data_IF_290037592180
#
_entry.id   IF_290037592180
#
_cell.length_a   1.000
_cell.length_b   1.000
_cell.length_c   1.000
_cell.angle_alpha   90.00
_cell.angle_beta   90.00
_cell.angle_gamma   90.00
#
_symmetry.space_group_name_H-M   'P 1'
#
loop_
_entity.id
_entity.type
_entity.pdbx_description
1 polymer ?
#
# COMPACT_ATOMS: atom_id res chain seq x y z
N UNK A 1 18.66 -18.04 -16.22
CA UNK A 1 18.90 -18.83 -14.76
C UNK A 1 18.56 -18.12 -13.69
N UNK A 2 17.44 -18.11 -13.39
CA UNK A 2 17.08 -17.87 -11.87
C UNK A 2 16.50 -18.89 -11.11
N UNK A 3 16.84 -19.21 -9.79
CA UNK A 3 16.76 -20.58 -9.58
C UNK A 3 15.50 -20.46 -8.33
N UNK A 4 14.77 -21.61 -9.00
CA UNK A 4 13.72 -22.32 -7.87
C UNK A 4 13.74 -21.87 -6.08
N UNK A 5 13.30 -21.30 -5.64
CA UNK A 5 13.10 -21.50 -4.03
C UNK A 5 11.88 -21.57 -3.36
N UNK A 6 12.00 -22.23 -1.96
CA UNK A 6 11.01 -22.58 -1.60
C UNK A 6 10.31 -21.13 -1.04
N UNK A 7 11.53 -20.84 -0.38
CA UNK A 7 10.34 -19.15 0.35
C UNK A 7 11.69 -17.99 -0.35
N UNK A 8 11.04 -17.39 -0.99
CA UNK A 8 11.70 -16.10 -1.48
C UNK A 8 12.09 -14.64 -0.25
N UNK A 9 10.59 -15.44 0.62
CA UNK A 9 10.86 -14.28 1.67
C UNK A 9 11.49 -14.71 3.43
N UNK A 10 12.17 -15.83 2.76
CA UNK A 10 13.24 -15.98 3.96
C UNK A 10 14.26 -14.66 4.48
N UNK A 11 14.25 -13.59 4.40
CA UNK A 11 14.71 -11.96 4.67
C UNK A 11 16.19 -12.35 3.98
N UNK A 12 16.55 -13.05 3.28
CA UNK A 12 18.17 -13.09 2.05
C UNK A 12 18.31 -13.56 1.12
N UNK A 13 16.88 -14.08 0.15
CA UNK A 13 16.96 -14.24 -0.90
C UNK A 13 16.57 -12.69 -1.90
N UNK A 14 17.83 -12.55 -2.69
CA UNK A 14 17.91 -11.10 -3.70
C UNK A 14 17.72 -11.70 -5.04
N UNK A 15 18.20 -13.35 -5.42
CA UNK A 15 17.89 -13.56 -6.68
C UNK A 15 17.43 -15.30 -6.78
N UNK A 16 16.20 -15.04 -7.23
CA UNK A 16 15.30 -16.30 -6.51
C UNK A 16 13.65 -16.30 -7.62
N UNK A 17 13.00 -17.09 -7.78
CA UNK A 17 11.83 -17.44 -8.33
C UNK A 17 11.14 -18.34 -7.12
N UNK A 18 9.73 -18.17 -6.74
CA UNK A 18 8.60 -18.75 -5.91
C UNK A 18 7.27 -18.90 -6.94
N UNK A 19 6.71 -19.42 -5.84
CA UNK A 19 5.20 -19.58 -5.66
C UNK A 19 4.83 -18.33 -4.75
N UNK A 20 4.02 -17.04 -4.92
CA UNK A 20 3.75 -16.02 -4.86
C UNK A 20 2.56 -16.16 -3.38
N UNK A 21 2.77 -15.73 -2.18
CA UNK A 21 2.09 -16.01 -1.17
C UNK A 21 1.33 -14.90 -1.43
N UNK A 22 0.18 -14.80 -0.44
CA UNK A 22 -1.01 -14.24 -0.69
C UNK A 22 -1.54 -13.53 0.87
N UNK A 23 -2.37 -12.44 0.46
CA UNK A 23 -2.85 -12.12 1.69
C UNK A 23 -4.26 -12.50 2.20
N UNK A 24 -4.41 -13.87 2.14
CA UNK A 24 -6.06 -14.15 1.73
C UNK A 24 -5.94 -15.76 2.75
N UNK A 25 -6.80 -15.79 3.62
CA UNK A 25 -6.88 -16.85 4.92
C UNK A 25 -7.46 -17.89 3.67
N UNK A 26 -6.65 -19.21 3.80
CA UNK A 26 -7.43 -20.24 2.93
C UNK A 26 -8.23 -21.40 3.47
N UNK A 27 -8.70 -20.89 4.46
CA UNK A 27 -9.86 -21.25 5.28
C UNK A 27 -11.27 -20.68 4.87
N UNK A 28 -11.36 -20.03 4.29
CA UNK A 28 -12.58 -18.69 4.30
C UNK A 28 -12.29 -18.61 2.87
N UNK A 29 -11.70 -18.49 2.17
CA UNK A 29 -11.39 -17.85 0.53
C UNK A 29 -11.61 -16.42 0.53
N UNK A 30 -10.75 -15.70 2.14
CA UNK A 30 -11.19 -13.90 2.34
C UNK A 30 -9.71 -13.14 1.84
N UNK A 31 -9.76 -12.28 1.97
CA UNK A 31 -8.95 -11.39 1.77
C UNK A 31 -8.31 -11.33 4.00
N UNK A 32 -7.49 -11.02 4.16
CA UNK A 32 -6.60 -11.11 4.93
C UNK A 32 -6.63 -9.38 5.30
N UNK A 33 -7.45 -8.31 5.98
CA UNK A 33 -7.00 -7.64 5.95
C UNK A 33 -6.79 -6.71 7.78
N UNK A 34 -6.01 -5.81 7.94
CA UNK A 34 -5.92 -5.35 9.61
C UNK A 34 -6.89 -5.42 10.50
N UNK A 35 -7.95 -4.56 9.49
CA UNK A 35 -9.11 -4.34 10.48
C UNK A 35 -10.36 -5.62 11.14
N UNK A 36 -10.23 -6.29 10.06
CA UNK A 36 -10.72 -7.55 10.44
C UNK A 36 -9.83 -8.30 11.63
N UNK A 37 -8.73 -8.49 10.93
CA UNK A 37 -7.51 -9.19 12.23
C UNK A 37 -7.57 -8.17 13.20
N UNK A 38 -7.47 -7.34 13.21
CA UNK A 38 -7.51 -6.34 15.21
C UNK A 38 -8.66 -5.43 15.69
N UNK A 39 -8.95 -5.55 14.52
CA UNK A 39 -10.30 -3.70 14.99
C UNK A 39 -11.68 -4.56 15.44
N UNK A 40 -12.41 -5.25 14.00
CA UNK A 40 -13.17 -5.96 14.40
C UNK A 40 -13.37 -6.92 15.82
N UNK A 41 -12.55 -8.11 15.54
CA UNK A 41 -12.79 -9.00 16.95
C UNK A 41 -11.94 -8.37 18.27
N UNK A 42 -11.51 -7.33 18.11
CA UNK A 42 -11.24 -6.49 19.41
C UNK A 42 -12.75 -5.86 19.80
N UNK A 43 -13.49 -5.01 18.65
CA UNK A 43 -14.60 -4.61 19.34
C UNK A 43 -15.51 -5.45 19.55
N UNK A 44 -15.78 -6.45 19.07
CA UNK A 44 -16.64 -7.84 19.39
C UNK A 44 -16.33 -8.52 20.52
N UNK A 45 -15.53 -8.20 20.93
CA UNK A 45 -15.17 -8.89 22.44
C UNK A 45 -14.68 -7.66 23.69
N UNK A 46 -14.67 -7.12 23.28
CA UNK A 46 -14.26 -5.56 24.24
C UNK A 46 -14.91 -4.45 23.90
N UNK A 47 -15.58 -4.05 25.16
CA UNK A 47 -16.28 -2.56 25.02
C UNK A 47 -15.18 -0.80 25.32
N UNK A 48 -14.13 -1.50 24.99
CA UNK A 48 -13.29 0.06 25.30
C UNK A 48 -12.54 0.68 24.16
N UNK A 49 -12.53 0.01 22.83
CA UNK A 49 -12.55 0.63 21.58
C UNK A 49 -13.37 0.81 20.45
N UNK A 50 -13.31 2.09 20.31
CA UNK A 50 -14.51 3.04 19.40
C UNK A 50 -13.73 3.21 17.77
N UNK A 51 -14.33 2.85 17.00
CA UNK A 51 -14.48 3.07 15.85
C UNK A 51 -15.22 4.29 14.85
N UNK A 52 -14.24 5.40 14.73
CA UNK A 52 -14.66 6.48 13.99
C UNK A 52 -14.83 6.51 12.38
N UNK A 53 -15.61 5.83 11.67
CA UNK A 53 -15.09 6.12 10.24
C UNK A 53 -15.79 7.49 9.77
N UNK A 54 -15.46 7.57 8.61
CA UNK A 54 -15.81 9.03 7.34
C UNK A 54 -15.51 10.32 7.95
N UNK A 55 -14.30 10.53 8.65
CA UNK A 55 -14.29 11.79 9.56
C UNK A 55 -12.75 11.24 9.11
N UNK A 56 -12.42 12.84 8.33
CA UNK A 56 -11.19 13.05 8.27
C UNK A 56 -10.22 13.99 9.53
N UNK A 57 -9.16 13.47 9.28
CA UNK A 57 -8.07 14.49 10.35
C UNK A 57 -7.93 15.76 10.06
N UNK A 58 -7.99 16.76 10.56
CA UNK A 58 -7.78 18.23 10.17
C UNK A 58 -6.11 18.18 10.73
N UNK A 59 -5.97 18.43 12.05
CA UNK A 59 -4.76 18.82 12.61
C UNK A 59 -4.80 18.55 14.07
N UNK A 60 -3.50 18.08 14.69
CA UNK A 60 -3.48 17.77 16.18
C UNK A 60 -3.69 19.16 17.02
N UNK A 61 -3.68 19.28 18.06
CA UNK A 61 -3.98 20.15 19.29
C UNK A 61 -3.04 20.13 20.03
N UNK A 62 -1.78 21.12 20.41
CA UNK A 62 -0.61 21.15 20.95
C UNK A 62 -1.41 21.92 22.16
N UNK A 63 -1.35 22.06 23.53
CA UNK A 63 -1.19 22.79 24.71
C UNK A 63 0.20 22.66 25.25
N UNK A 64 0.68 23.46 25.84
CA UNK A 64 1.95 23.40 26.69
C UNK A 64 2.93 22.11 26.25
N UNK A 65 3.23 22.24 24.92
CA UNK A 65 4.02 21.50 24.58
C UNK A 65 3.59 19.69 24.36
N UNK A 66 2.13 19.62 24.86
CA UNK A 66 1.62 17.91 24.64
C UNK A 66 0.57 18.36 23.68
N UNK A 67 0.79 16.96 22.74
CA UNK A 67 -0.25 16.56 22.16
C UNK A 67 -1.44 16.57 22.82
N UNK A 68 -2.81 17.79 23.15
CA UNK A 68 -3.50 17.18 23.84
C UNK A 68 -5.27 16.60 23.39
N UNK A 69 -5.27 16.90 21.87
CA UNK A 69 -6.58 16.30 20.56
C UNK A 69 -6.06 16.27 19.65
N UNK A 70 -7.18 16.13 18.63
CA UNK A 70 -7.15 16.03 17.53
C UNK A 70 -8.83 16.92 17.05
N UNK A 71 -8.60 17.86 15.96
CA UNK A 71 -9.45 18.29 15.09
C UNK A 71 -10.04 17.69 13.82
N UNK A 72 -11.15 17.31 13.34
CA UNK A 72 -11.66 16.70 12.81
C UNK A 72 -12.75 17.32 12.05
N UNK A 73 -13.20 17.00 10.55
CA UNK A 73 -14.00 17.43 9.63
C UNK A 73 -14.62 16.26 8.82
N UNK A 74 -16.32 16.35 8.59
CA UNK A 74 -16.50 15.23 7.78
C UNK A 74 -15.51 15.12 6.40
N UNK A 75 -15.48 13.38 5.89
CA UNK A 75 -14.77 13.51 4.57
C UNK A 75 -15.36 13.77 3.78
N UNK A 76 -17.18 14.14 3.75
CA UNK A 76 -17.36 15.14 2.10
C UNK A 76 -18.15 16.60 3.06
N UNK A 77 -17.98 17.19 2.53
CA UNK A 77 -18.35 18.42 2.58
C UNK A 77 -20.09 18.97 2.36
N UNK A 78 -20.97 18.04 2.59
CA UNK A 78 -21.89 18.05 2.54
C UNK A 78 -22.73 19.75 2.62
N UNK A 79 -22.12 20.20 3.45
CA UNK A 79 -22.79 21.93 3.45
C UNK A 79 -22.06 23.00 3.67
N UNK A 80 -21.37 23.27 2.74
CA UNK A 80 -20.17 24.20 2.67
C UNK A 80 -20.36 25.74 3.60
N UNK A 81 -22.09 26.10 3.44
CA UNK A 81 -22.10 27.53 4.51
C UNK A 81 -22.14 27.01 5.47
N UNK A 82 -21.93 25.88 6.11
CA UNK A 82 -21.58 25.89 7.33
C UNK A 82 -21.05 24.53 7.80
N UNK A 83 -19.77 24.37 7.72
CA UNK A 83 -18.43 23.69 7.65
C UNK A 83 -18.33 23.05 9.42
N UNK A 84 -18.94 21.53 9.49
CA UNK A 84 -19.24 21.20 10.86
C UNK A 84 -17.27 20.19 11.26
N UNK A 85 -17.10 20.61 12.37
CA UNK A 85 -15.75 20.41 12.99
C UNK A 85 -16.39 19.48 14.34
N UNK A 86 -15.22 19.35 14.70
CA UNK A 86 -15.14 18.17 15.99
C UNK A 86 -13.86 17.95 16.63
N UNK A 87 -14.09 18.10 17.83
CA UNK A 87 -12.48 18.01 18.47
C UNK A 87 -12.71 16.51 19.22
N UNK A 88 -11.82 16.08 19.15
CA UNK A 88 -11.40 14.31 20.29
C UNK A 88 -10.24 14.81 20.81
N UNK A 89 -10.75 15.00 22.92
CA UNK A 89 -8.75 14.92 23.13
C UNK A 89 -8.51 13.55 23.93
N UNK A 90 -7.14 13.57 24.36
CA UNK A 90 -6.68 12.22 24.21
C UNK A 90 -5.93 12.56 25.82
N UNK A 91 -6.20 11.50 26.55
CA UNK A 91 -5.46 11.68 28.09
C UNK A 91 -4.18 11.72 28.12
N UNK A 92 -4.05 10.42 27.48
CA UNK A 92 -2.43 9.59 27.18
C UNK A 92 -1.41 9.98 26.41
N UNK A 93 -2.37 9.74 25.13
CA UNK A 93 -1.43 9.21 23.73
C UNK A 93 -1.85 9.89 22.41
N UNK A 94 -1.68 10.36 21.51
CA UNK A 94 -1.96 10.67 20.10
C UNK A 94 -1.21 10.15 19.45
N UNK A 95 -1.35 9.29 18.40
CA UNK A 95 -0.68 8.38 17.53
C UNK A 95 -1.01 8.44 15.64
N UNK A 96 -0.34 9.20 14.85
CA UNK A 96 -0.71 9.59 13.95
C UNK A 96 -0.20 8.18 12.61
N UNK A 97 -1.34 7.47 12.33
CA UNK A 97 -1.18 6.10 11.25
C UNK A 97 -2.09 6.68 9.59
N UNK A 98 -1.76 7.99 9.52
CA UNK A 98 -2.89 8.64 7.91
C UNK A 98 -1.74 7.84 6.76
N UNK A 99 -0.69 7.46 7.10
CA UNK A 99 -0.09 6.45 5.92
C UNK A 99 1.05 7.71 5.48
N UNK A 100 1.91 7.43 4.74
CA UNK A 100 3.18 8.16 4.03
C UNK A 100 2.82 9.61 3.04
N UNK A 101 1.63 9.69 2.25
CA UNK A 101 0.74 10.76 1.89
C UNK A 101 0.35 11.82 2.98
N UNK A 102 -0.27 11.26 3.56
CA UNK A 102 -1.52 12.25 4.60
C UNK A 102 -0.64 12.47 5.74
N UNK A 103 -0.26 11.99 6.33
CA UNK A 103 0.41 12.54 7.79
C UNK A 103 1.25 13.31 7.96
N UNK A 104 2.12 13.76 6.56
CA UNK A 104 3.11 14.78 6.74
C UNK A 104 2.32 16.01 6.93
N UNK A 105 1.07 15.97 5.86
CA UNK A 105 -0.24 17.11 5.90
C UNK A 105 -0.98 17.28 7.09
N UNK A 106 -1.12 16.52 8.13
CA UNK A 106 -1.44 16.31 9.10
C UNK A 106 -0.55 17.38 10.05
N UNK A 107 0.90 16.76 10.04
CA UNK A 107 1.87 17.18 10.75
C UNK A 107 2.15 18.42 10.43
N UNK A 108 1.81 18.89 8.80
CA UNK A 108 2.41 20.59 8.52
C UNK A 108 1.25 21.75 9.23
N UNK A 109 -0.26 21.00 9.00
CA UNK A 109 -1.08 21.85 9.46
C UNK A 109 -1.20 21.73 10.52
N UNK A 110 -0.75 20.90 11.70
CA UNK A 110 -0.37 21.29 13.15
C UNK A 110 0.58 21.97 13.74
N UNK A 111 1.01 22.73 12.71
CA UNK A 111 2.26 23.30 12.96
C UNK A 111 3.71 22.86 12.57
N UNK A 112 3.69 21.59 12.65
CA UNK A 112 5.12 20.94 12.40
C UNK A 112 5.54 20.80 11.06
N UNK A 113 7.00 21.20 10.63
CA UNK A 113 7.28 21.60 9.67
C UNK A 113 8.49 22.38 9.32
N UNK A 114 8.88 22.88 7.91
CA UNK A 114 9.67 23.60 7.38
C UNK A 114 9.07 25.28 8.08
N UNK A 115 9.30 25.93 8.87
CA UNK A 115 8.48 27.56 9.13
C UNK A 115 8.27 28.39 7.71
N UNK A 116 9.32 28.46 6.70
CA UNK A 116 8.89 29.28 5.92
C UNK A 116 7.64 28.73 5.42
N UNK A 117 7.84 27.34 4.33
CA UNK A 117 6.78 26.85 4.06
C UNK A 117 5.37 26.96 4.87
N UNK A 118 5.43 26.61 5.61
CA UNK A 118 4.04 27.00 6.68
C UNK A 118 3.40 27.86 6.56
N UNK A 119 4.31 29.10 6.69
CA UNK A 119 4.50 30.46 6.81
C UNK A 119 3.22 30.92 5.52
N UNK A 120 3.98 30.13 4.23
CA UNK A 120 3.40 30.59 3.06
C UNK A 120 2.32 30.46 3.10
N UNK A 121 1.91 28.74 3.71
CA UNK A 121 0.19 27.98 3.34
C UNK A 121 -0.17 28.28 4.71
N UNK A 122 -0.23 29.70 5.21
CA UNK A 122 -1.08 30.08 6.05
C UNK A 122 -1.12 29.32 7.69
N UNK A 123 0.33 28.59 7.83
CA UNK A 123 0.16 27.81 8.99
C UNK A 123 0.88 28.80 9.82
N UNK A 124 0.81 28.90 10.91
CA UNK A 124 1.42 29.39 12.26
C UNK A 124 2.60 28.27 12.60
N UNK A 125 3.95 28.27 12.64
CA UNK A 125 4.62 26.91 13.27
C UNK A 125 4.74 27.26 14.42
N UNK A 126 4.94 26.11 14.80
CA UNK A 126 4.96 25.40 16.33
C UNK A 126 6.47 24.90 16.61
N UNK A 127 7.43 23.95 15.65
CA UNK A 127 7.98 23.45 15.67
C UNK A 127 8.82 23.68 14.50
N UNK A 128 9.87 23.83 14.35
CA UNK A 128 10.98 23.70 13.38
C UNK A 128 11.45 22.34 12.81
N UNK A 129 11.02 21.50 11.68
CA UNK A 129 11.13 19.96 11.46
C UNK A 129 10.90 20.03 9.63
N UNK A 130 12.11 20.65 9.15
CA UNK A 130 12.21 20.76 7.59
C UNK A 130 12.09 19.25 6.91
N UNK A 131 12.16 17.93 7.73
CA UNK A 131 11.95 16.77 7.52
C UNK A 131 10.79 16.45 7.37
N UNK A 132 9.61 16.63 7.62
CA UNK A 132 8.23 16.90 7.72
C UNK A 132 7.54 17.06 6.02
N UNK A 133 7.73 16.07 5.47
CA UNK A 133 7.11 15.87 3.91
C UNK A 133 8.25 15.82 2.93
N UNK A 134 9.46 15.38 3.54
CA UNK A 134 10.40 14.98 2.25
C UNK A 134 10.93 13.52 2.55
N UNK A 135 11.82 13.44 1.85
CA UNK A 135 12.42 12.15 1.50
C UNK A 135 11.50 10.80 1.11
N UNK A 136 10.25 11.50 0.28
CA UNK A 136 9.90 10.61 -0.67
C UNK A 136 10.64 9.38 -1.23
N UNK A 137 10.02 8.52 -0.90
CA UNK A 137 10.37 7.20 -1.53
C UNK A 137 9.07 5.84 -1.90
N UNK A 138 9.06 5.49 -3.07
CA UNK A 138 8.49 4.34 -3.52
C UNK A 138 9.09 3.61 -4.44
N UNK A 139 8.23 2.17 -5.09
CA UNK A 139 8.97 1.73 -5.97
C UNK A 139 8.13 2.41 -7.06
N UNK A 140 8.65 2.41 -8.07
CA UNK A 140 8.61 2.47 -9.42
C UNK A 140 8.15 1.42 -10.06
N UNK A 141 6.77 1.33 -10.97
CA UNK A 141 6.35 0.12 -10.93
C UNK A 141 5.50 0.04 -12.78
N UNK A 142 5.87 -0.82 -13.36
CA UNK A 142 5.74 -0.20 -15.07
C UNK A 142 4.62 -1.78 -15.10
N UNK A 143 3.69 -1.51 -16.43
CA UNK A 143 2.79 -3.09 -17.08
C UNK A 143 3.26 -3.33 -17.96
N UNK A 144 3.28 -4.60 -18.77
CA UNK A 144 3.70 -5.26 -19.96
C UNK A 144 2.69 -6.38 -19.97
N UNK A 145 1.62 -6.25 -20.76
CA UNK A 145 0.94 -7.30 -21.40
C UNK A 145 1.31 -7.79 -22.86
N UNK A 146 1.09 -9.36 -22.17
CA UNK A 146 1.04 -10.35 -23.40
C UNK A 146 0.13 -10.81 -23.66
N UNK A 147 -0.14 -11.76 -24.72
CA UNK A 147 -1.09 -12.17 -25.52
C UNK A 147 -1.03 -13.39 -24.81
N UNK A 148 -1.76 -14.76 -24.62
CA UNK A 148 -1.91 -16.19 -24.46
C UNK A 148 -2.56 -16.63 -25.56
N UNK A 149 -2.35 -17.81 -25.37
CA UNK A 149 -3.52 -18.78 -26.34
C UNK A 149 -4.91 -18.47 -25.64
N UNK A 150 -5.56 -18.83 -26.69
CA UNK A 150 -7.38 -19.00 -26.39
C UNK A 150 -7.69 -19.88 -25.25
N UNK A 151 -6.72 -21.14 -25.44
CA UNK A 151 -7.41 -22.10 -23.94
C UNK A 151 -6.33 -21.75 -22.65
N UNK A 152 -5.85 -20.43 -22.63
CA UNK A 152 -5.30 -19.93 -21.34
C UNK A 152 -6.09 -19.19 -20.53
N UNK A 153 -6.26 -19.87 -19.30
CA UNK A 153 -7.32 -19.25 -18.36
C UNK A 153 -6.69 -18.13 -17.84
N UNK A 154 -7.50 -16.75 -17.78
CA UNK A 154 -7.18 -15.26 -17.42
C UNK A 154 -8.43 -14.88 -16.59
N UNK A 155 -8.01 -13.99 -15.76
CA UNK A 155 -9.61 -13.36 -15.29
C UNK A 155 -10.13 -12.21 -16.20
N UNK A 156 -9.71 -12.18 -17.31
CA UNK A 156 -9.81 -11.09 -18.41
C UNK A 156 -11.41 -10.76 -18.22
N UNK A 157 -11.80 -11.95 -18.54
CA UNK A 157 -13.47 -12.05 -19.39
C UNK A 157 -14.39 -11.95 -17.99
N UNK A 158 -13.86 -11.82 -16.90
CA UNK A 158 -14.47 -11.63 -15.29
C UNK A 158 -14.11 -10.04 -14.89
N UNK A 159 -13.35 -9.77 -15.44
CA UNK A 159 -12.51 -8.12 -15.23
C UNK A 159 -13.72 -7.15 -16.32
N UNK A 160 -13.78 -7.80 -17.65
CA UNK A 160 -14.55 -7.05 -18.54
C UNK A 160 -16.01 -6.80 -18.29
N UNK A 161 -16.51 -8.08 -17.09
CA UNK A 161 -17.52 -8.01 -16.89
C UNK A 161 -18.81 -9.00 -17.63
N UNK A 162 -18.18 -9.82 -17.82
CA UNK A 162 -18.89 -10.99 -18.62
C UNK A 162 -20.19 -11.68 -17.62
N UNK A 163 -21.53 -11.47 -17.80
CA UNK A 163 -22.32 -11.89 -16.76
C UNK A 163 -22.42 -13.08 -16.22
N UNK A 164 -22.34 -14.10 -17.54
CA UNK A 164 -22.11 -15.32 -17.33
C UNK A 164 -20.93 -16.21 -16.71
N UNK A 165 -19.47 -15.44 -16.89
CA UNK A 165 -18.61 -15.44 -16.29
C UNK A 165 -18.52 -15.14 -14.58
N UNK A 166 -18.89 -13.99 -14.72
CA UNK A 166 -18.93 -13.53 -13.26
C UNK A 166 -20.04 -14.31 -12.30
N UNK A 167 -21.02 -14.53 -12.47
CA UNK A 167 -21.96 -15.35 -11.77
C UNK A 167 -21.18 -16.99 -11.57
N UNK A 168 -20.88 -17.34 -12.19
CA UNK A 168 -20.21 -19.09 -12.34
C UNK A 168 -19.32 -19.24 -11.10
N UNK A 169 -18.00 -17.57 -11.01
CA UNK A 169 -16.94 -17.19 -9.97
C UNK A 169 -17.43 -17.10 -9.19
N UNK A 170 -18.53 -15.93 -8.78
CA UNK A 170 -19.06 -16.01 -7.41
C UNK A 170 -20.30 -17.18 -6.82
N UNK A 171 -20.80 -18.02 -7.48
CA UNK A 171 -21.12 -19.11 -6.70
C UNK A 171 -20.79 -20.29 -6.40
N UNK A 172 -19.62 -20.04 -7.25
CA UNK A 172 -18.84 -20.90 -6.77
C UNK A 172 -18.07 -20.33 -5.24
N UNK A 173 -17.82 -19.45 -5.38
CA UNK A 173 -17.17 -19.08 -3.88
C UNK A 173 -18.03 -18.87 -2.87
N UNK A 174 -19.68 -18.91 -3.36
CA UNK A 174 -20.42 -18.79 -2.26
C UNK A 174 -20.74 -20.16 -1.86
N UNK A 175 -20.38 -21.14 -2.64
CA UNK A 175 -20.35 -22.71 -2.56
C UNK A 175 -20.09 -23.14 -1.11
N UNK A 176 -18.13 -22.86 -1.18
CA UNK A 176 -17.44 -22.93 -0.64
C UNK A 176 -16.42 -21.93 -0.13
N UNK A 177 -16.10 -20.91 -1.09
CA UNK A 177 -14.91 -20.42 -0.76
C UNK A 177 -14.10 -20.45 -1.56
N UNK A 178 -13.82 -21.26 -2.15
CA UNK A 178 -12.93 -21.39 -3.25
C UNK A 178 -12.95 -21.16 -5.25
N UNK A 179 -11.85 -21.23 -5.61
CA UNK A 179 -11.86 -20.64 -6.62
C UNK A 179 -11.57 -19.17 -7.34
N UNK A 180 -12.18 -18.82 -8.73
CA UNK A 180 -11.06 -17.48 -8.99
C UNK A 180 -11.47 -16.25 -8.25
N UNK A 181 -11.75 -16.37 -7.60
CA UNK A 181 -12.74 -15.29 -6.89
C UNK A 181 -11.84 -14.85 -4.90
N UNK A 182 -11.19 -16.24 -5.00
CA UNK A 182 -9.84 -16.69 -3.90
C UNK A 182 -8.78 -16.47 -4.31
N UNK A 183 -7.72 -15.93 -5.52
CA UNK A 183 -6.73 -15.55 -5.50
C UNK A 183 -6.61 -14.14 -6.09
N UNK A 184 -5.62 -13.60 -6.01
CA UNK A 184 -5.54 -12.34 -6.88
C UNK A 184 -5.00 -12.32 -8.61
N UNK A 185 -4.91 -13.56 -8.77
CA UNK A 185 -4.38 -13.78 -10.21
C UNK A 185 -2.73 -13.63 -10.28
N UNK A 186 -1.82 -13.80 -8.89
CA UNK A 186 -0.32 -13.04 -9.48
C UNK A 186 -0.25 -14.49 -8.67
N UNK A 187 0.76 -15.36 -9.31
CA UNK A 187 1.02 -16.76 -8.56
C UNK A 187 2.29 -16.71 -8.89
N UNK A 188 3.43 -16.15 -9.59
CA UNK A 188 4.34 -16.62 -9.76
C UNK A 188 4.76 -15.28 -9.99
N UNK A 189 6.42 -15.05 -8.99
CA UNK A 189 7.19 -13.72 -9.22
C UNK A 189 8.95 -14.14 -8.92
N UNK A 190 9.66 -12.95 -9.29
CA UNK A 190 10.70 -13.08 -8.94
C UNK A 190 11.44 -11.79 -8.11
N UNK A 191 12.70 -12.27 -7.02
CA UNK A 191 13.30 -11.27 -7.38
C UNK A 191 14.91 -11.40 -7.86
N UNK A 192 15.61 -10.57 -8.66
CA UNK A 192 16.59 -10.83 -9.13
C UNK A 192 17.60 -9.37 -9.33
N UNK A 193 18.59 -9.78 -9.23
CA UNK A 193 20.18 -8.75 -9.20
C UNK A 193 20.92 -9.11 -10.53
N UNK A 194 21.69 -8.07 -11.25
CA UNK A 194 21.94 -8.07 -12.39
C UNK A 194 23.52 -9.11 -12.18
N UNK A 195 23.81 -9.91 -12.96
CA UNK A 195 25.07 -10.18 -13.20
C UNK A 195 26.34 -9.12 -13.41
N UNK A 196 27.46 -9.66 -13.38
CA UNK A 196 28.48 -8.33 -14.11
C UNK A 196 28.77 -8.24 -15.37
N UNK A 197 27.75 -9.39 -15.78
CA UNK A 197 28.28 -8.94 -17.75
C UNK A 197 26.68 -8.36 -17.63
N UNK A 198 25.29 -8.18 -17.06
CA UNK A 198 24.30 -7.38 -17.47
C UNK A 198 24.55 -6.27 -17.44
N UNK A 199 25.02 -6.28 -15.84
CA UNK A 199 25.61 -4.34 -15.36
C UNK A 199 26.12 -3.65 -16.37
N UNK A 200 27.38 -4.52 -16.94
CA UNK A 200 28.55 -3.68 -17.84
C UNK A 200 27.61 -3.06 -19.06
N UNK A 201 26.17 -3.66 -19.19
CA UNK A 201 25.23 -2.77 -20.54
C UNK A 201 24.44 -1.42 -19.77
N UNK A 202 24.80 -1.26 -18.82
CA UNK A 202 23.70 -0.08 -18.03
C UNK A 202 25.01 1.10 -18.01
N UNK A 203 24.29 2.15 -18.17
CA UNK A 203 24.83 3.83 -18.06
C UNK A 203 25.78 3.70 -17.21
N UNK A 204 26.89 4.39 -17.10
CA UNK A 204 28.01 4.73 -15.99
C UNK A 204 26.94 5.35 -14.53
N UNK A 205 26.07 6.21 -14.81
CA UNK A 205 25.69 6.30 -13.88
C UNK A 205 24.54 5.31 -12.93
N UNK A 206 24.45 4.35 -13.48
CA UNK A 206 23.48 3.18 -12.80
C UNK A 206 24.60 2.56 -12.36
N UNK A 207 26.20 2.45 -13.34
CA UNK A 207 26.72 1.20 -12.40
C UNK A 207 27.55 1.77 -11.16
N UNK A 208 27.59 3.30 -10.89
CA UNK A 208 28.33 4.02 -9.73
C UNK A 208 27.34 3.81 -8.58
N UNK A 209 25.87 4.17 -8.74
CA UNK A 209 24.77 4.00 -8.08
C UNK A 209 24.58 2.83 -7.63
N UNK A 210 24.83 1.29 -8.04
CA UNK A 210 25.04 0.24 -8.08
C UNK A 210 26.01 -0.47 -7.04
N UNK A 211 27.22 0.40 -7.15
CA UNK A 211 28.16 0.04 -6.71
C UNK A 211 28.07 0.86 -5.51
N UNK A 212 27.96 1.59 -5.18
CA UNK A 212 27.56 2.65 -3.80
C UNK A 212 26.35 1.80 -3.18
N UNK A 213 24.98 1.51 -3.57
CA UNK A 213 24.18 0.99 -2.79
C UNK A 213 23.79 -0.30 -2.87
N UNK A 214 24.40 -1.44 -3.65
CA UNK A 214 23.94 -2.85 -3.72
C UNK A 214 25.41 -3.71 -3.73
N UNK A 215 26.55 -2.61 -3.61
CA UNK A 215 28.20 -3.94 -3.68
C UNK A 215 28.32 -4.61 -2.70
N UNK A 216 27.86 -4.53 -1.65
CA UNK A 216 28.42 -4.93 -1.08
C UNK A 216 27.26 -5.59 0.21
N UNK A 217 26.26 -5.46 -0.65
CA UNK A 217 24.31 -5.80 0.47
C UNK A 217 23.93 -6.69 -0.80
N UNK A 218 24.34 -7.90 -0.79
CA UNK A 218 24.12 -9.32 -1.71
C UNK A 218 23.04 -9.87 -1.09
N UNK A 219 22.01 -9.31 -0.17
CA UNK A 219 20.68 -9.63 0.11
C UNK A 219 19.69 -8.84 -0.43
N UNK A 220 20.81 -7.74 -0.94
CA UNK A 220 19.34 -6.47 -1.66
C UNK A 220 18.73 -7.16 -3.23
N UNK A 221 17.66 -7.26 -3.57
CA UNK A 221 17.15 -7.36 -4.73
C UNK A 221 17.41 -5.89 -5.25
N UNK A 222 17.47 -5.92 -6.56
CA UNK A 222 17.46 -4.35 -7.59
C UNK A 222 16.18 -4.47 -8.10
N UNK A 223 15.34 -5.71 -8.76
CA UNK A 223 14.04 -5.71 -9.83
C UNK A 223 13.20 -6.50 -8.94
N UNK A 224 12.15 -6.61 -8.92
CA UNK A 224 11.06 -7.13 -8.74
C UNK A 224 10.32 -7.45 -9.86
N UNK A 225 9.72 -9.16 -10.48
CA UNK A 225 8.81 -8.49 -11.59
C UNK A 225 7.76 -10.14 -11.29
N UNK A 226 6.32 -10.25 -11.36
CA UNK A 226 5.69 -11.20 -11.41
C UNK A 226 4.48 -11.44 -12.32
N UNK A 227 4.44 -12.33 -12.53
CA UNK A 227 3.24 -12.71 -13.94
C UNK A 227 1.74 -12.38 -12.95
N UNK A 228 0.69 -11.39 -13.65
CA UNK A 228 -0.86 -11.65 -13.65
C UNK A 228 -1.11 -12.46 -14.76
N UNK A 229 -2.00 -13.58 -14.12
CA UNK A 229 -2.98 -13.79 -14.58
C UNK A 229 -4.04 -13.44 -15.56
N UNK A 230 -4.08 -12.03 -16.51
CA UNK A 230 -4.83 -11.25 -17.07
C UNK A 230 -3.88 -9.65 -17.43
N UNK A 231 -5.05 -8.90 -17.99
CA UNK A 231 -4.60 -7.49 -17.91
C UNK A 231 -5.01 -7.01 -16.79
N UNK A 232 -4.38 -6.27 -15.94
CA UNK A 232 -4.20 -4.95 -14.99
C UNK A 232 -4.20 -3.52 -15.68
N UNK A 233 -5.76 -3.37 -16.41
CA UNK A 233 -5.69 -1.96 -16.43
C UNK A 233 -7.26 -1.79 -17.31
N UNK A 234 -7.33 -0.72 -17.79
CA UNK A 234 -8.09 -0.30 -18.57
C UNK A 234 -8.79 -1.51 -19.93
N UNK A 235 -9.66 -2.20 -19.57
CA UNK A 235 -9.90 -3.35 -20.60
C UNK A 235 -10.58 -3.18 -22.09
N UNK A 236 -11.31 -1.45 -21.74
CA UNK A 236 -11.80 -0.99 -23.10
C UNK A 236 -10.32 -0.36 -23.67
N UNK A 237 -9.27 -0.63 -24.13
CA UNK A 237 -7.88 0.19 -24.57
C UNK A 237 -7.01 -1.00 -25.51
N UNK A 238 -7.73 -1.98 -25.27
CA UNK A 238 -7.04 -3.23 -25.86
C UNK A 238 -7.74 -4.18 -26.99
#
# INVERSE_FOLDING_TARGET
GIPYVDDAEDLKCAHGAEHWLKWINRDTGRRSDSAHAYIHPTMRNKGNLFLITSTKIDKIIVEDGRATGVKTHPMKPLNPKNPKTRTYKARKQIVVSCGTISSPLVLQRSGFGDPQKLRAAGVKPLVDLPGVGRNFQDHYCFFTPYRVKPDAESFDDFVRGKPEVQKRVFDQWYANGTGPLATNGIEAGVKIRPTDEELRTADDEFQEAYKDYFGDKPDKPLMHYSVISGFFGDHSKI
#
